data_IF_000931545237
#
_entry.id   IF_000931545237
#
_cell.length_a   1.000
_cell.length_b   1.000
_cell.length_c   1.000
_cell.angle_alpha   90.00
_cell.angle_beta   90.00
_cell.angle_gamma   90.00
#
_symmetry.space_group_name_H-M   'P 1'
#
loop_
_entity.id
_entity.type
_entity.pdbx_description
1 polymer ?
#
# COMPACT_ATOMS: atom_id res chain seq x y z
N UNK A 1 0.41 -9.61 -21.21
CA UNK A 1 -0.77 -9.07 -20.53
C UNK A 1 -0.48 -8.95 -19.17
N UNK A 2 0.26 -9.93 -18.49
CA UNK A 2 0.80 -9.46 -17.26
C UNK A 2 1.31 -7.82 -16.62
N UNK A 3 2.33 -7.62 -17.69
CA UNK A 3 3.22 -6.24 -17.39
C UNK A 3 2.60 -5.50 -17.49
N UNK A 4 1.48 -5.10 -18.41
CA UNK A 4 0.35 -4.32 -19.02
C UNK A 4 -0.46 -4.15 -17.35
N UNK A 5 -0.81 -5.16 -16.62
CA UNK A 5 -1.72 -5.15 -15.42
C UNK A 5 -0.83 -4.12 -14.28
N UNK A 6 0.19 -4.95 -14.21
CA UNK A 6 1.35 -4.09 -13.29
C UNK A 6 1.89 -2.77 -12.90
N UNK A 7 2.10 -1.96 -14.67
CA UNK A 7 1.89 -0.86 -15.00
C UNK A 7 0.40 -0.30 -14.32
N UNK A 8 -0.56 -0.11 -14.61
CA UNK A 8 -1.77 0.13 -14.34
C UNK A 8 -2.23 0.33 -12.75
N UNK A 9 -1.95 -0.80 -12.65
CA UNK A 9 -1.78 -0.71 -10.76
C UNK A 9 -0.83 0.18 -10.20
N UNK A 10 0.54 0.15 -10.60
CA UNK A 10 1.32 0.80 -10.77
C UNK A 10 1.09 1.87 -10.58
N UNK A 11 0.35 3.04 -11.26
CA UNK A 11 -0.20 4.26 -12.07
C UNK A 11 -1.13 5.02 -11.33
N UNK A 12 -2.16 3.87 -10.72
CA UNK A 12 -3.33 4.52 -9.74
C UNK A 12 -2.94 4.13 -8.46
N UNK A 13 -1.85 3.75 -8.19
CA UNK A 13 -0.76 3.88 -6.98
C UNK A 13 -0.15 5.27 -6.78
N UNK A 14 0.71 5.65 -7.79
CA UNK A 14 1.34 6.45 -7.57
C UNK A 14 0.47 7.94 -8.07
N UNK A 15 -0.72 7.90 -8.43
CA UNK A 15 -1.62 9.04 -8.60
C UNK A 15 -2.37 9.17 -7.12
N UNK A 16 -2.91 7.99 -6.80
CA UNK A 16 -3.44 7.86 -5.29
C UNK A 16 -2.11 9.07 -4.22
N UNK A 17 -1.21 8.34 -4.21
CA UNK A 17 -0.20 8.96 -3.42
C UNK A 17 0.42 10.65 -3.46
N UNK A 18 0.47 10.77 -5.09
CA UNK A 18 0.41 12.09 -5.34
C UNK A 18 -0.59 12.84 -4.84
N UNK A 19 -2.20 12.68 -4.74
CA UNK A 19 -3.23 13.16 -4.22
C UNK A 19 -3.45 13.56 -2.63
N UNK A 20 -2.45 12.86 -2.08
CA UNK A 20 -2.32 12.15 -1.10
C UNK A 20 -4.09 11.66 -0.72
N UNK A 21 -4.43 10.62 -1.59
CA UNK A 21 -5.79 10.00 -1.37
C UNK A 21 -5.90 8.51 -1.43
N UNK A 22 -6.86 7.85 -1.73
CA UNK A 22 -7.14 6.11 -1.03
C UNK A 22 -7.26 5.60 -2.47
N UNK A 23 -6.96 4.55 -3.08
CA UNK A 23 -7.73 3.90 -4.03
C UNK A 23 -8.83 3.38 -3.15
N UNK A 24 -10.11 3.58 -3.92
CA UNK A 24 -11.22 2.87 -3.54
C UNK A 24 -10.83 1.24 -4.52
N UNK A 25 -11.45 0.25 -3.60
CA UNK A 25 -11.87 -1.30 -3.92
C UNK A 25 -12.00 -1.43 -4.91
N UNK A 26 -13.37 -0.94 -5.48
CA UNK A 26 -13.94 -1.12 -6.90
C UNK A 26 -12.99 -0.83 -7.66
N UNK A 27 -11.77 0.62 -8.05
CA UNK A 27 -11.32 1.02 -9.06
C UNK A 27 -10.71 0.11 -9.26
N UNK A 28 -9.63 -0.32 -8.43
CA UNK A 28 -8.44 -1.60 -8.17
C UNK A 28 -9.17 -3.10 -8.77
N UNK A 29 -10.51 -3.33 -8.52
CA UNK A 29 -11.12 -4.74 -9.47
C UNK A 29 -11.24 -4.50 -10.56
N UNK A 30 -11.67 -3.42 -10.65
CA UNK A 30 -12.45 -2.75 -12.16
C UNK A 30 -10.68 -2.94 -13.36
N UNK A 31 -9.36 -2.82 -12.65
CA UNK A 31 -8.73 -3.21 -13.50
C UNK A 31 -8.59 -5.00 -14.23
N UNK A 32 -9.28 -5.82 -13.75
CA UNK A 32 -9.28 -6.85 -14.19
C UNK A 32 -10.34 -7.84 -14.57
N UNK A 33 -10.42 -8.46 -15.32
CA UNK A 33 -10.90 -9.48 -16.08
C UNK A 33 -12.06 -10.15 -14.42
N UNK A 34 -13.44 -10.71 -14.65
CA UNK A 34 -14.10 -10.67 -13.36
C UNK A 34 -13.76 -11.84 -13.35
N UNK A 35 -12.79 -13.29 -14.19
CA UNK A 35 -12.80 -14.90 -14.04
C UNK A 35 -11.02 -14.63 -13.15
N UNK A 36 -10.28 -13.58 -12.47
CA UNK A 36 -9.54 -13.32 -12.13
C UNK A 36 -9.43 -13.52 -11.01
N UNK A 37 -8.82 -14.62 -9.94
CA UNK A 37 -9.00 -15.29 -8.74
C UNK A 37 -8.15 -14.36 -8.24
N UNK A 38 -9.01 -13.32 -6.50
CA UNK A 38 -8.73 -12.08 -5.40
C UNK A 38 -7.31 -12.85 -5.32
N UNK A 39 -6.75 -13.77 -4.89
CA UNK A 39 -5.16 -13.93 -5.21
C UNK A 39 -4.26 -13.12 -6.08
N UNK A 40 -4.69 -13.65 -7.36
CA UNK A 40 -3.88 -13.25 -8.28
C UNK A 40 -4.00 -11.66 -8.20
N UNK A 41 -5.08 -10.87 -8.09
CA UNK A 41 -5.39 -9.63 -7.76
C UNK A 41 -4.25 -8.94 -6.81
N UNK A 42 -4.20 -9.16 -5.96
CA UNK A 42 -3.51 -9.32 -4.62
C UNK A 42 -2.09 -9.34 -4.94
N UNK A 43 -1.40 -10.47 -5.64
CA UNK A 43 0.25 -10.86 -6.09
C UNK A 43 0.14 -9.41 -6.86
N UNK A 44 -0.48 -9.12 -7.63
CA UNK A 44 -0.26 -7.57 -8.73
C UNK A 44 -0.56 -6.28 -8.36
N UNK A 45 -1.27 -6.26 -7.36
CA UNK A 45 -0.62 -4.65 -6.03
C UNK A 45 0.30 -4.79 -5.29
N UNK A 46 0.75 -6.39 -4.83
CA UNK A 46 2.23 -6.17 -3.92
C UNK A 46 3.29 -6.15 -5.11
N UNK A 47 2.96 -6.81 -6.62
CA UNK A 47 4.54 -6.68 -7.32
C UNK A 47 4.40 -4.82 -7.55
N UNK A 48 3.06 -4.59 -8.53
CA UNK A 48 3.29 -2.94 -8.45
C UNK A 48 3.72 -2.43 -7.83
N UNK A 49 3.53 -2.23 -6.32
CA UNK A 49 3.73 -1.34 -5.18
C UNK A 49 5.31 -1.66 -5.15
N UNK A 50 5.57 -2.25 -5.26
CA UNK A 50 6.79 -3.36 -4.57
C UNK A 50 7.82 -2.59 -6.19
N UNK A 51 7.56 -2.38 -7.26
CA UNK A 51 8.05 -1.90 -8.36
C UNK A 51 8.20 -0.26 -7.92
N UNK A 52 7.57 0.59 -7.06
CA UNK A 52 7.17 1.84 -6.80
C UNK A 52 7.95 2.12 -6.32
N UNK A 53 8.55 1.11 -5.03
CA UNK A 53 9.46 1.50 -3.53
C UNK A 53 9.42 0.06 -2.78
N UNK A 54 11.15 -0.19 -2.43
CA UNK A 54 11.14 -1.03 -1.42
C UNK A 54 10.01 -1.22 -0.39
N UNK A 55 9.33 -2.15 -0.35
CA UNK A 55 8.09 -2.57 0.61
C UNK A 55 8.45 -1.90 2.64
N UNK A 56 9.86 -1.94 2.78
CA UNK A 56 10.36 -1.69 4.14
C UNK A 56 10.13 -0.22 3.88
N UNK A 57 10.58 0.35 2.56
CA UNK A 57 10.47 2.28 2.81
C UNK A 57 9.31 2.40 3.10
N UNK A 58 8.12 2.17 2.18
CA UNK A 58 7.07 2.98 1.91
C UNK A 58 6.15 1.71 1.52
N UNK A 59 5.11 1.16 1.99
CA UNK A 59 3.87 0.12 1.34
C UNK A 59 2.98 0.56 1.07
N UNK A 60 3.31 1.07 -0.58
CA UNK A 60 2.24 1.37 -1.19
C UNK A 60 1.08 0.98 -1.56
N UNK A 61 0.72 -0.64 -1.27
CA UNK A 61 -0.52 -1.61 -1.13
C UNK A 61 -1.01 -0.94 0.07
N UNK A 62 -0.99 -0.76 0.84
CA UNK A 62 -1.31 0.67 1.84
C UNK A 62 -2.93 1.25 1.95
N UNK A 63 -2.47 1.66 0.28
CA UNK A 63 -3.37 2.79 -0.34
C UNK A 63 -4.75 2.36 -0.95
N UNK A 64 -4.73 0.84 -0.95
CA UNK A 64 -5.82 0.24 -0.95
C UNK A 64 -6.56 0.33 0.45
N UNK A 65 -8.09 0.75 -0.16
CA UNK A 65 -9.01 0.72 0.61
C UNK A 65 -9.91 -0.34 -0.18
N UNK A 66 -10.64 -1.03 1.20
CA UNK A 66 -12.00 -1.47 1.33
C UNK A 66 -12.89 -0.54 1.54
N UNK A 67 -13.99 -0.85 1.87
CA UNK A 67 -15.51 -0.18 1.96
C UNK A 67 -15.34 0.69 3.83
N UNK A 68 -14.50 -0.43 4.54
CA UNK A 68 -14.21 0.14 5.65
C UNK A 68 -13.21 1.12 6.32
N UNK A 69 -12.43 1.56 4.98
CA UNK A 69 -11.44 2.71 5.07
C UNK A 69 -10.16 2.29 5.38
N UNK A 70 -10.05 1.13 5.44
CA UNK A 70 -8.66 -0.03 6.13
C UNK A 70 -8.39 -0.75 4.53
N UNK A 71 -7.27 -1.21 4.85
CA UNK A 71 -6.29 -2.03 3.44
C UNK A 71 -7.12 -3.28 4.35
N UNK A 72 -7.08 -4.24 3.36
CA UNK A 72 -7.24 -5.75 3.37
C UNK A 72 -6.33 -6.31 3.96
N UNK A 73 -6.92 -7.39 4.57
CA UNK A 73 -5.88 -8.40 5.80
C UNK A 73 -4.40 -8.45 5.45
N UNK A 74 -4.36 -9.25 4.10
CA UNK A 74 -2.66 -9.11 3.85
C UNK A 74 -1.64 -8.25 3.59
N UNK A 75 -2.61 -6.72 3.81
CA UNK A 75 -2.15 -5.65 4.24
C UNK A 75 -0.76 -5.78 6.03
N UNK A 76 -1.72 -6.41 6.82
CA UNK A 76 -1.19 -6.55 7.88
C UNK A 76 -0.27 -7.90 8.43
N UNK A 77 -0.22 -8.66 7.18
CA UNK A 77 0.26 -9.80 7.46
C UNK A 77 1.47 -9.29 6.92
N UNK A 78 1.78 -8.76 5.79
CA UNK A 78 2.95 -8.22 5.29
C UNK A 78 3.73 -7.06 6.22
N UNK A 79 2.84 -6.37 6.38
CA UNK A 79 3.93 -5.09 7.64
C UNK A 79 4.09 -6.12 8.49
N UNK A 80 3.65 -6.93 9.29
CA UNK A 80 4.08 -7.69 10.31
C UNK A 80 5.18 -8.24 10.00
N UNK A 81 5.43 -8.86 8.69
CA UNK A 81 6.64 -9.40 8.50
C UNK A 81 7.39 -8.31 8.25
N UNK A 82 7.59 -6.72 7.80
CA UNK A 82 8.13 -5.99 7.15
C UNK A 82 8.61 -5.47 8.27
N UNK A 83 7.81 -4.89 8.93
CA UNK A 83 8.18 -4.36 10.48
C UNK A 83 7.06 -4.76 11.66
N UNK A 84 8.10 -5.95 12.40
CA UNK A 84 7.99 -6.56 12.85
C UNK A 84 8.48 -5.68 14.64
N UNK A 85 9.25 -4.71 14.70
CA UNK A 85 9.21 -4.55 15.77
C UNK A 85 7.69 -3.14 16.26
N UNK A 86 7.48 -2.05 14.83
CA UNK A 86 6.30 -1.54 14.96
C UNK A 86 4.73 -2.40 15.27
N UNK A 87 4.52 -3.47 14.35
CA UNK A 87 3.46 -4.09 14.88
C UNK A 87 3.32 -4.32 16.04
N UNK A 88 4.19 -4.93 16.75
CA UNK A 88 4.58 -5.40 18.30
C UNK A 88 3.96 -4.37 19.31
N UNK A 89 5.00 -3.21 18.98
CA UNK A 89 4.77 -1.94 19.80
C UNK A 89 2.98 -1.86 19.55
N UNK A 90 2.67 -1.74 19.12
CA UNK A 90 1.36 -1.53 18.67
C UNK A 90 0.60 -2.21 19.46
N UNK A 91 0.53 -4.09 19.05
CA UNK A 91 0.04 -4.93 20.20
C UNK A 91 0.00 -4.95 21.59
N UNK A 92 1.56 -4.30 22.23
CA UNK A 92 1.67 -3.74 23.56
C UNK A 92 1.90 -5.57 24.05
N UNK A 93 2.03 -5.68 25.62
CA UNK A 93 2.27 -6.39 26.58
C UNK A 93 1.51 -7.84 25.84
N UNK A 94 0.64 -8.08 25.40
CA UNK A 94 -0.26 -9.08 24.75
C UNK A 94 0.26 -9.61 22.98
N UNK A 95 1.56 -10.09 23.06
CA UNK A 95 2.17 -10.27 21.43
C UNK A 95 0.96 -11.78 21.16
N UNK A 96 -0.20 -12.21 21.26
CA UNK A 96 -0.97 -13.18 21.07
C UNK A 96 -2.12 -12.98 20.12
N UNK A 97 -2.71 -11.76 21.03
CA UNK A 97 -3.63 -11.36 20.79
C UNK A 97 -4.01 -10.56 18.94
N UNK A 98 -5.32 -10.13 18.49
CA UNK A 98 -5.48 -9.74 17.40
C UNK A 98 -5.34 -8.45 17.45
N UNK A 99 -4.62 -7.48 16.32
CA UNK A 99 -5.33 -5.94 16.45
C UNK A 99 -6.47 -5.62 16.33
N UNK A 100 -6.36 -4.74 17.48
CA UNK A 100 -8.30 -3.94 17.33
C UNK A 100 -7.85 -2.89 16.12
N UNK A 101 -9.62 -2.75 15.91
CA UNK A 101 -9.65 -1.73 15.44
C UNK A 101 -8.98 -0.27 15.26
N UNK A 102 -9.13 0.31 16.16
CA UNK A 102 -7.86 1.38 16.35
C UNK A 102 -6.17 1.59 16.06
N UNK A 103 -5.96 0.42 16.66
CA UNK A 103 -4.27 -0.13 16.03
C UNK A 103 -4.56 -0.30 14.50
N UNK A 104 -5.24 -1.17 13.80
CA UNK A 104 -5.56 -1.26 12.26
C UNK A 104 -5.52 0.12 11.97
N UNK A 105 -6.27 0.82 12.20
CA UNK A 105 -6.32 2.11 11.95
C UNK A 105 -4.88 3.18 11.43
N UNK A 106 -4.20 3.13 12.72
CA UNK A 106 -3.15 3.41 12.97
C UNK A 106 -2.25 3.33 12.59
N UNK A 107 -1.84 1.61 12.17
CA UNK A 107 -0.71 1.26 11.49
C UNK A 107 -1.25 1.42 10.01
N UNK A 108 -2.41 1.23 9.21
CA UNK A 108 -2.40 1.76 7.94
C UNK A 108 -2.40 3.55 7.71
N UNK A 109 -2.61 4.48 8.77
CA UNK A 109 -2.70 5.82 8.68
C UNK A 109 -1.25 5.92 8.53
N UNK A 110 -0.20 5.73 9.46
CA UNK A 110 1.13 5.60 9.56
C UNK A 110 1.77 5.51 8.26
N UNK A 111 1.37 4.04 7.44
CA UNK A 111 2.37 3.50 6.42
C UNK A 111 1.48 4.15 5.22
N UNK A 112 0.46 4.90 4.86
CA UNK A 112 0.00 5.78 4.53
C UNK A 112 0.78 6.89 4.14
N UNK A 113 1.26 7.57 5.77
CA UNK A 113 1.66 9.16 5.87
C UNK A 113 3.20 8.70 5.27
N UNK A 114 4.19 7.14 5.46
CA UNK A 114 4.78 7.11 4.73
C UNK A 114 5.10 6.77 2.88
N UNK A 115 4.41 6.47 2.60
CA UNK A 115 4.01 6.54 1.27
C UNK A 115 3.89 7.70 0.41
N UNK A 116 2.97 8.96 1.33
CA UNK A 116 2.93 10.41 0.66
C UNK A 116 4.11 11.00 0.83
N UNK A 117 5.06 10.89 1.86
CA UNK A 117 6.03 11.48 1.96
C UNK A 117 7.22 11.05 1.07
N UNK A 118 7.48 9.71 0.67
CA UNK A 118 7.73 9.26 -0.10
C UNK A 118 8.18 9.48 -1.80
N UNK A 119 6.89 9.37 -1.82
CA UNK A 119 6.14 9.99 -3.15
C UNK A 119 6.93 11.71 -3.47
N UNK A 120 6.84 12.10 -2.68
CA UNK A 120 6.84 14.09 -2.27
C UNK A 120 8.44 13.83 -2.34
N UNK A 121 9.25 13.11 -1.86
CA UNK A 121 10.85 13.24 -1.97
C UNK A 121 11.37 13.16 -3.12
N UNK A 122 10.76 12.13 -3.83
CA UNK A 122 11.05 11.79 -5.14
C UNK A 122 10.39 12.26 -6.16
N UNK A 123 9.09 13.03 -6.16
CA UNK A 123 8.70 13.91 -6.93
C UNK A 123 10.13 15.04 -6.97
N UNK A 124 10.72 15.88 -5.99
CA UNK A 124 11.56 16.65 -5.56
C UNK A 124 12.91 16.51 -6.17
N UNK A 125 12.92 15.49 -6.41
CA UNK A 125 14.08 14.92 -6.78
C UNK A 125 14.64 14.55 -8.25
N UNK A 126 13.49 14.24 -8.96
CA UNK A 126 12.71 14.64 -10.14
C UNK A 126 13.01 15.64 -10.52
N UNK A 127 12.37 16.55 -10.11
CA UNK A 127 12.18 18.11 -10.41
C UNK A 127 13.40 18.55 -10.61
N UNK A 128 14.37 18.54 -9.42
CA UNK A 128 15.81 19.02 -9.62
C UNK A 128 16.23 18.69 -10.58
N UNK A 129 16.38 17.14 -11.18
CA UNK A 129 17.47 16.70 -12.06
C UNK A 129 16.81 17.08 -13.09
N UNK A 130 15.95 17.42 -13.73
CA UNK A 130 15.25 17.66 -14.78
C UNK A 130 15.33 19.44 -15.12
N UNK A 131 15.65 19.99 -14.03
CA UNK A 131 16.08 21.88 -13.89
C UNK A 131 17.62 21.96 -14.28
N UNK A 132 18.21 20.90 -13.89
CA UNK A 132 19.97 21.06 -14.02
C UNK A 132 20.14 20.90 -15.70
#
# INVERSE_FOLDING_TARGET
MTQEIDEKVGRLLRRAASRRSLVPYGAFHALFAGDVPLRVRYEKLETAAAALCEPREADYASLLSTDSGLPGPDFYTRFKRLHSERYYEALGADRHRMLRLAEKRQLAAEERERVYAHYLRCAAEEACTHSA
#
